data_IF_551331620249
#
_entry.id   IF_551331620249
#
_cell.length_a   1.000
_cell.length_b   1.000
_cell.length_c   1.000
_cell.angle_alpha   90.00
_cell.angle_beta   90.00
_cell.angle_gamma   90.00
#
_symmetry.space_group_name_H-M   'P 1'
#
loop_
_entity.id
_entity.type
_entity.pdbx_description
1 polymer ?
#
# COMPACT_ATOMS: atom_id res chain seq x y z
N UNK A 1 9.12 -25.74 49.83
CA UNK A 1 8.08 -26.69 48.74
C UNK A 1 6.84 -25.34 48.24
N UNK A 2 6.63 -24.64 49.45
CA UNK A 2 5.60 -23.31 48.41
C UNK A 2 6.45 -22.24 47.47
N UNK A 3 7.83 -22.20 48.09
CA UNK A 3 8.72 -21.75 46.96
C UNK A 3 8.79 -21.85 45.57
N UNK A 4 8.94 -23.37 45.73
CA UNK A 4 9.22 -24.10 44.24
C UNK A 4 7.61 -24.12 43.59
N UNK A 5 6.40 -23.96 44.10
CA UNK A 5 5.07 -23.78 43.48
C UNK A 5 5.19 -22.74 42.58
N UNK A 6 5.39 -21.66 43.69
CA UNK A 6 5.53 -20.43 42.93
C UNK A 6 6.28 -20.10 41.99
N UNK A 7 7.56 -20.64 42.24
CA UNK A 7 8.66 -20.73 40.49
C UNK A 7 7.90 -21.27 39.50
N UNK A 8 7.29 -22.42 39.58
CA UNK A 8 6.77 -23.09 38.74
C UNK A 8 5.71 -22.64 38.05
N UNK A 9 4.73 -21.59 38.75
CA UNK A 9 3.67 -21.42 38.20
C UNK A 9 3.87 -20.13 37.42
N UNK A 10 5.20 -19.72 37.87
CA UNK A 10 5.57 -18.21 37.45
C UNK A 10 6.37 -18.73 36.10
N UNK A 11 6.95 -19.95 35.88
CA UNK A 11 7.24 -20.19 34.82
C UNK A 11 6.10 -20.78 33.78
N UNK A 12 5.01 -21.12 33.72
CA UNK A 12 3.70 -21.19 33.07
C UNK A 12 3.17 -20.27 32.51
N UNK A 13 3.65 -18.73 33.06
CA UNK A 13 3.06 -17.33 32.63
C UNK A 13 3.50 -17.15 30.85
N UNK A 14 4.30 -17.65 30.33
CA UNK A 14 4.82 -17.29 29.39
C UNK A 14 3.79 -18.61 28.14
N UNK A 15 2.98 -18.94 28.44
CA UNK A 15 2.02 -20.13 28.02
C UNK A 15 1.21 -19.20 26.95
N UNK A 16 0.88 -18.30 28.45
CA UNK A 16 -0.79 -17.68 28.33
C UNK A 16 -0.59 -16.23 26.84
N UNK A 17 0.31 -16.39 26.19
CA UNK A 17 0.36 -15.30 25.19
C UNK A 17 -0.30 -15.55 24.06
N UNK A 18 -1.16 -15.50 23.99
CA UNK A 18 -2.46 -15.21 23.00
C UNK A 18 -1.79 -14.19 22.11
N UNK A 19 -1.03 -14.75 20.91
CA UNK A 19 -0.85 -13.27 19.90
C UNK A 19 -2.16 -13.30 19.15
N UNK A 20 -2.82 -12.13 20.11
CA UNK A 20 -3.65 -11.40 19.06
C UNK A 20 -3.51 -11.17 17.96
N UNK A 21 -3.46 -11.83 16.91
CA UNK A 21 -3.49 -11.05 15.30
C UNK A 21 -4.59 -10.40 15.32
N UNK A 22 -4.40 -9.23 15.73
CA UNK A 22 -5.76 -7.94 15.78
C UNK A 22 -5.51 -7.67 14.75
N UNK A 23 -4.47 -8.27 13.71
CA UNK A 23 -4.42 -7.86 12.14
C UNK A 23 -5.48 -8.50 11.64
N UNK A 24 -6.53 -7.62 10.69
CA UNK A 24 -7.49 -8.17 9.86
C UNK A 24 -7.00 -9.65 9.11
N UNK A 25 -7.67 -10.38 8.99
CA UNK A 25 -7.47 -11.48 8.38
C UNK A 25 -6.93 -11.11 6.60
N UNK A 26 -5.70 -11.02 5.90
CA UNK A 26 -5.44 -10.43 5.28
C UNK A 26 -5.97 -11.41 3.88
N UNK A 27 -6.54 -10.69 2.64
CA UNK A 27 -7.27 -11.45 1.51
C UNK A 27 -5.93 -11.67 0.59
N UNK A 28 -5.91 -12.49 0.28
CA UNK A 28 -4.96 -13.14 -1.10
C UNK A 28 -4.71 -12.77 -1.81
N UNK A 29 -3.89 -11.88 -2.47
CA UNK A 29 -3.55 -11.06 -3.95
C UNK A 29 -3.79 -12.36 -4.91
N UNK A 30 -4.84 -12.42 -5.99
CA UNK A 30 -4.31 -12.92 -7.06
C UNK A 30 -3.48 -12.53 -7.74
N UNK A 31 -2.16 -12.30 -7.90
CA UNK A 31 -1.06 -11.91 -8.45
C UNK A 31 -0.43 -13.15 -9.56
N UNK A 32 -0.57 -12.74 -10.61
CA UNK A 32 0.16 -13.74 -11.63
C UNK A 32 1.01 -13.13 -12.43
N UNK A 33 2.43 -13.22 -11.64
CA UNK A 33 3.62 -12.31 -12.56
C UNK A 33 4.23 -12.56 -13.90
N UNK A 34 3.34 -13.49 -14.72
CA UNK A 34 3.44 -13.97 -15.79
C UNK A 34 2.07 -13.36 -16.98
N UNK A 35 0.98 -13.16 -16.09
CA UNK A 35 0.19 -11.84 -16.80
C UNK A 35 0.40 -10.69 -17.23
N UNK A 36 1.24 -10.17 -18.43
CA UNK A 36 1.39 -9.17 -18.78
C UNK A 36 0.52 -8.11 -18.87
N UNK A 37 -0.53 -8.28 -19.36
CA UNK A 37 -1.96 -7.66 -19.45
C UNK A 37 -2.12 -6.88 -17.97
N UNK A 38 -1.88 -8.36 -16.93
CA UNK A 38 -2.38 -7.77 -15.13
C UNK A 38 -1.58 -6.35 -14.89
N UNK A 39 0.10 -6.86 -15.54
CA UNK A 39 1.20 -5.57 -15.04
C UNK A 39 1.19 -4.62 -15.50
N UNK A 40 0.73 -4.45 -17.04
CA UNK A 40 0.65 -3.03 -17.67
C UNK A 40 -0.79 -2.41 -17.06
N UNK A 41 -2.07 -3.24 -17.00
CA UNK A 41 -2.72 -2.46 -16.17
C UNK A 41 -2.70 -1.61 -14.70
N UNK A 42 -1.90 -2.93 -14.27
CA UNK A 42 -1.03 -2.02 -12.85
C UNK A 42 -0.42 -1.08 -12.63
N UNK A 43 0.19 -0.72 -13.97
CA UNK A 43 1.90 0.41 -14.10
C UNK A 43 0.93 1.57 -14.35
N UNK A 44 -0.86 1.12 -15.47
CA UNK A 44 -1.05 2.49 -15.55
C UNK A 44 -2.47 2.58 -14.43
N UNK A 45 -2.75 2.12 -13.41
CA UNK A 45 -3.31 2.44 -12.57
C UNK A 45 -2.46 3.34 -11.49
N UNK A 46 -0.58 2.52 -11.67
CA UNK A 46 -0.02 3.22 -10.61
C UNK A 46 -0.12 4.85 -10.65
N UNK A 47 0.47 5.22 -11.71
CA UNK A 47 1.00 6.14 -12.73
C UNK A 47 -0.80 7.24 -12.73
N UNK A 48 -2.08 6.71 -12.88
CA UNK A 48 -3.07 7.21 -12.62
C UNK A 48 -3.97 7.61 -10.95
N UNK A 49 -3.62 6.57 -10.15
CA UNK A 49 -3.87 6.87 -8.89
C UNK A 49 -3.18 7.41 -8.12
N UNK A 50 -1.52 6.79 -7.84
CA UNK A 50 -1.01 6.36 -6.97
C UNK A 50 0.47 7.59 -7.14
N UNK A 51 0.78 7.99 -8.47
CA UNK A 51 2.28 8.64 -8.47
C UNK A 51 1.68 9.96 -8.29
N UNK A 52 0.66 10.46 -8.48
CA UNK A 52 0.64 12.60 -7.50
C UNK A 52 0.74 12.14 -5.76
N UNK A 53 0.76 11.17 -5.61
CA UNK A 53 1.38 11.55 -4.05
C UNK A 53 2.30 10.11 -3.83
N UNK A 54 2.38 9.50 -4.50
CA UNK A 54 4.15 8.71 -4.12
C UNK A 54 5.00 8.58 -5.35
N UNK A 55 6.22 8.13 -5.14
CA UNK A 55 6.90 7.86 -5.58
C UNK A 55 7.42 6.30 -6.07
N UNK A 56 8.22 5.96 -6.98
CA UNK A 56 9.31 4.75 -7.15
C UNK A 56 10.72 5.25 -7.36
N UNK A 57 11.00 5.74 -5.77
CA UNK A 57 12.03 6.58 -6.23
C UNK A 57 13.64 5.83 -7.03
N UNK A 58 12.85 4.40 -6.76
CA UNK A 58 14.67 3.41 -6.99
C UNK A 58 13.74 2.54 -8.40
N UNK A 59 12.61 2.92 -8.73
CA UNK A 59 12.20 2.17 -9.79
C UNK A 59 12.54 3.23 -11.26
N UNK A 60 12.99 2.77 -12.51
CA UNK A 60 12.45 3.29 -13.83
C UNK A 60 12.03 2.93 -14.61
N UNK A 61 11.89 4.05 -15.39
CA UNK A 61 10.27 3.42 -16.30
C UNK A 61 10.64 2.67 -17.64
N UNK A 62 11.65 2.79 -18.06
CA UNK A 62 12.43 1.22 -19.08
C UNK A 62 12.14 -0.14 -18.63
N UNK A 63 12.70 0.13 -17.47
CA UNK A 63 13.51 -1.21 -16.02
C UNK A 63 11.89 -1.78 -16.31
N UNK A 64 11.27 -1.03 -15.71
CA UNK A 64 9.62 -1.96 -15.62
C UNK A 64 8.74 -2.09 -16.82
N UNK A 65 9.26 -1.00 -17.48
CA UNK A 65 8.44 -1.74 -19.19
C UNK A 65 9.09 -3.02 -19.90
N UNK A 66 9.89 -2.61 -19.88
CA UNK A 66 11.08 -4.17 -20.03
C UNK A 66 10.36 -5.51 -19.71
N UNK A 67 10.23 -5.30 -18.15
CA UNK A 67 9.65 -6.85 -17.24
C UNK A 67 8.23 -6.48 -17.37
N UNK A 68 7.48 -5.77 -18.64
CA UNK A 68 6.36 -5.69 -18.62
C UNK A 68 5.84 -5.82 -20.39
N UNK A 69 6.68 -6.24 -20.71
CA UNK A 69 6.66 -6.53 -22.44
C UNK A 69 5.94 -4.86 -23.04
N UNK A 70 6.20 -3.75 -22.30
CA UNK A 70 6.44 -2.46 -23.15
C UNK A 70 7.54 -1.65 -23.87
N UNK A 71 6.99 -1.24 -24.68
CA UNK A 71 8.46 -0.53 -25.42
C UNK A 71 8.91 0.85 -24.67
N UNK A 72 9.69 1.50 -25.19
CA UNK A 72 10.03 2.76 -24.04
C UNK A 72 9.11 4.05 -25.15
N UNK A 73 8.59 3.34 -25.90
CA UNK A 73 7.53 4.42 -26.89
C UNK A 73 6.02 4.13 -26.46
N UNK A 74 5.76 2.90 -26.07
CA UNK A 74 4.36 2.80 -25.32
C UNK A 74 4.53 3.13 -24.27
N UNK A 75 5.70 3.35 -23.45
CA UNK A 75 5.73 4.10 -22.26
C UNK A 75 5.86 5.69 -22.26
N UNK A 76 6.35 6.36 -22.93
CA UNK A 76 6.61 7.65 -22.91
C UNK A 76 5.48 8.00 -23.20
N UNK A 77 4.17 7.37 -24.15
CA UNK A 77 3.07 8.28 -24.88
C UNK A 77 2.21 7.72 -23.72
N UNK A 78 2.37 7.14 -22.85
CA UNK A 78 0.85 6.44 -22.13
C UNK A 78 1.09 6.04 -20.76
N UNK A 79 2.40 6.96 -20.60
CA UNK A 79 2.75 6.33 -19.00
C UNK A 79 3.54 7.70 -18.04
N UNK A 80 3.95 8.22 -18.99
CA UNK A 80 4.93 10.24 -18.82
C UNK A 80 3.76 11.04 -18.80
N UNK A 81 3.74 11.46 -18.00
CA UNK A 81 2.81 12.72 -18.24
C UNK A 81 3.77 13.78 -17.95
N UNK A 82 4.50 13.94 -17.27
CA UNK A 82 5.95 15.38 -17.03
C UNK A 82 6.92 15.57 -17.30
N UNK A 83 7.02 15.31 -18.29
CA UNK A 83 8.03 15.53 -19.36
C UNK A 83 9.65 14.81 -19.01
N UNK A 84 9.15 13.69 -18.18
CA UNK A 84 10.19 12.75 -17.64
C UNK A 84 10.73 12.31 -18.71
N UNK A 85 12.55 11.52 -18.67
CA UNK A 85 12.68 10.19 -19.90
C UNK A 85 12.22 9.57 -19.33
N UNK A 86 12.32 8.00 -20.25
CA UNK A 86 12.75 6.88 -20.33
C UNK A 86 13.10 6.16 -19.46
N UNK A 87 14.19 6.89 -19.06
CA UNK A 87 15.73 6.17 -18.45
C UNK A 87 15.39 6.78 -17.14
N UNK A 88 14.69 7.81 -16.48
CA UNK A 88 14.33 8.39 -15.42
C UNK A 88 13.72 7.60 -14.34
N UNK A 89 13.72 7.50 -12.70
CA UNK A 89 12.58 6.98 -12.04
C UNK A 89 11.60 7.84 -11.75
N UNK A 90 10.77 7.41 -11.26
CA UNK A 90 9.18 7.46 -11.70
C UNK A 90 9.06 8.81 -9.96
N UNK A 91 9.11 9.65 -10.45
CA UNK A 91 8.96 11.04 -9.31
C UNK A 91 7.60 11.59 -9.22
N UNK A 92 7.19 11.82 -8.32
CA UNK A 92 6.31 13.27 -7.91
C UNK A 92 6.89 13.91 -7.80
N UNK A 93 5.94 15.30 -8.08
CA UNK A 93 6.68 16.58 -7.81
C UNK A 93 6.32 17.24 -6.37
N UNK A 94 5.60 16.45 -5.63
CA UNK A 94 4.90 16.85 -4.15
C UNK A 94 5.88 16.91 -2.95
N UNK A 95 6.31 18.52 -2.65
CA UNK A 95 7.07 18.76 -1.59
C UNK A 95 7.14 17.88 -0.02
N UNK A 96 7.83 17.26 0.15
CA UNK A 96 7.73 16.23 1.53
C UNK A 96 6.98 17.26 2.62
N UNK A 97 7.03 18.33 2.39
CA UNK A 97 6.92 19.56 3.41
C UNK A 97 5.38 19.81 3.64
N UNK A 98 5.32 19.85 2.73
CA UNK A 98 3.56 20.21 2.09
C UNK A 98 2.22 18.60 2.43
N UNK A 99 3.52 17.68 1.79
CA UNK A 99 2.61 16.34 1.90
C UNK A 99 2.36 16.63 3.49
N UNK A 100 3.48 16.58 4.17
CA UNK A 100 3.53 16.25 5.86
C UNK A 100 1.92 17.41 6.27
N UNK A 101 1.78 18.40 5.85
CA UNK A 101 1.21 19.41 6.67
C UNK A 101 -0.48 19.03 5.49
N UNK A 102 -0.45 18.41 5.00
CA UNK A 102 -1.54 17.78 4.04
C UNK A 102 -2.66 16.71 4.76
N UNK A 103 -1.66 15.69 4.73
CA UNK A 103 -1.36 14.49 5.21
C UNK A 103 -1.12 13.80 6.55
N UNK A 104 -0.95 14.87 7.15
CA UNK A 104 -0.22 14.67 8.51
C UNK A 104 0.89 13.89 8.49
N UNK A 105 1.33 12.88 7.25
CA UNK A 105 2.81 12.42 7.28
C UNK A 105 3.06 12.55 5.95
N UNK A 106 4.14 12.29 5.53
CA UNK A 106 4.67 12.25 4.43
C UNK A 106 4.06 10.82 3.62
N UNK A 107 3.56 10.75 2.27
CA UNK A 107 3.40 9.43 2.02
C UNK A 107 4.62 8.74 1.60
N UNK A 108 4.57 7.63 2.05
CA UNK A 108 6.33 6.52 1.69
C UNK A 108 6.33 6.67 0.03
N UNK A 109 7.56 6.29 -0.14
CA UNK A 109 8.11 5.97 -1.48
C UNK A 109 7.40 4.41 -1.46
N UNK A 110 7.32 4.14 -2.95
CA UNK A 110 6.52 2.58 -3.26
C UNK A 110 7.53 1.92 -4.02
N UNK A 111 8.61 2.19 -4.07
CA UNK A 111 9.08 1.25 -4.96
C UNK A 111 9.64 -0.21 -3.97
N UNK A 112 9.50 -0.49 -2.58
CA UNK A 112 9.91 -1.93 -2.11
C UNK A 112 8.64 -2.16 -1.40
N UNK A 113 7.77 -1.54 -1.34
CA UNK A 113 6.37 -1.21 -0.41
C UNK A 113 5.82 -2.57 -0.07
N UNK A 114 5.76 -3.48 -1.42
CA UNK A 114 4.98 -4.79 -1.69
C UNK A 114 6.51 -5.98 -1.12
N UNK A 115 7.63 -5.27 -0.46
CA UNK A 115 8.08 -6.44 -0.16
C UNK A 115 8.62 -6.13 1.51
N UNK A 116 8.22 -4.72 1.73
CA UNK A 116 8.37 -4.38 2.66
C UNK A 116 7.24 -4.98 3.68
N UNK A 117 5.79 -4.46 3.11
CA UNK A 117 4.49 -5.00 3.99
C UNK A 117 3.73 -6.58 3.23
N UNK A 118 4.39 -6.87 2.55
CA UNK A 118 3.95 -8.26 1.61
C UNK A 118 2.56 -7.59 0.55
N UNK A 119 2.46 -8.17 -0.50
CA UNK A 119 1.31 -8.24 -1.32
C UNK A 119 0.08 -8.33 -1.09
N UNK A 120 -0.26 -9.49 -0.06
CA UNK A 120 -1.41 -9.75 0.45
C UNK A 120 -1.87 -8.71 1.43
N UNK A 121 -1.09 -7.99 1.81
CA UNK A 121 -1.17 -6.33 3.21
C UNK A 121 -1.32 -4.82 1.97
N UNK A 122 -1.22 -5.11 0.72
CA UNK A 122 -1.15 -4.03 0.03
C UNK A 122 -2.78 -4.28 -0.56
N UNK A 123 -2.89 -5.32 -1.08
CA UNK A 123 -4.16 -6.13 -1.48
C UNK A 123 -5.56 -5.58 -0.69
N UNK A 124 -5.28 -6.06 0.80
CA UNK A 124 -6.33 -5.91 1.61
C UNK A 124 -6.37 -4.61 2.13
N UNK A 125 -5.12 -3.52 2.50
CA UNK A 125 -5.26 -2.25 2.33
C UNK A 125 -6.22 -1.51 1.41
N UNK A 126 -6.34 -1.64 0.22
CA UNK A 126 -6.36 -0.97 -0.93
C UNK A 126 -8.07 -1.20 -0.89
N UNK A 127 -8.79 -2.84 -0.89
CA UNK A 127 -10.07 -2.95 -0.42
C UNK A 127 -10.83 -2.79 0.55
N UNK A 128 -9.98 -2.29 1.98
CA UNK A 128 -10.69 -2.39 3.33
C UNK A 128 -10.71 -0.41 3.89
N UNK A 129 -11.02 0.11 2.59
CA UNK A 129 -11.71 1.60 3.01
C UNK A 129 -12.98 1.38 3.50
N UNK A 130 -13.38 2.36 4.15
CA UNK A 130 -14.95 2.46 4.72
C UNK A 130 -15.31 3.74 5.16
N UNK A 131 -16.22 4.23 5.32
CA UNK A 131 -16.79 5.42 5.98
C UNK A 131 -16.52 5.66 7.27
N UNK A 132 -16.12 6.60 7.68
CA UNK A 132 -16.00 7.33 9.04
C UNK A 132 -15.58 8.47 8.96
N UNK A 133 -17.42 9.32 9.83
CA UNK A 133 -16.65 10.42 9.22
C UNK A 133 -15.99 11.40 10.39
N UNK A 134 -15.44 10.42 11.44
CA UNK A 134 -14.70 11.09 12.39
C UNK A 134 -13.24 11.44 11.76
N UNK A 135 -12.92 10.81 10.78
CA UNK A 135 -12.07 11.23 10.14
C UNK A 135 -11.28 12.13 9.30
N UNK A 136 -10.16 13.04 8.78
CA UNK A 136 -10.31 13.83 7.89
C UNK A 136 -11.04 13.65 7.26
N UNK A 137 -10.97 12.45 5.96
CA UNK A 137 -11.42 12.58 4.43
C UNK A 137 -12.51 11.62 4.77
N UNK A 138 -13.35 11.39 5.72
CA UNK A 138 -14.63 10.56 5.55
C UNK A 138 -13.87 9.30 5.46
N UNK A 139 -13.02 8.72 6.07
CA UNK A 139 -12.63 7.41 5.36
C UNK A 139 -12.09 6.81 6.53
N UNK A 140 -11.75 5.56 6.60
CA UNK A 140 -10.72 4.68 8.11
C UNK A 140 -10.32 3.16 6.91
N UNK A 141 -9.92 2.81 7.63
CA UNK A 141 -8.96 1.69 6.80
C UNK A 141 -9.32 0.04 7.98
N UNK A 142 -9.55 -0.95 7.65
CA UNK A 142 -9.68 -2.18 7.96
C UNK A 142 -8.53 -2.78 8.53
N UNK A 143 -7.38 -2.73 8.06
CA UNK A 143 -5.68 -3.17 8.34
C UNK A 143 -5.52 -2.25 8.98
N UNK A 144 -4.97 -0.89 8.40
CA UNK A 144 -4.61 0.56 9.08
C UNK A 144 -5.09 1.41 9.63
N UNK A 145 -5.87 1.16 10.65
CA UNK A 145 -6.61 2.28 11.56
C UNK A 145 -6.04 3.09 11.46
N UNK A 146 -6.89 4.62 11.47
CA UNK A 146 -6.48 5.91 11.42
C UNK A 146 -5.51 6.17 10.23
N UNK A 147 -5.32 5.84 9.16
CA UNK A 147 -4.62 5.72 7.73
C UNK A 147 -4.88 7.26 7.57
N UNK A 148 -3.86 8.14 7.32
CA UNK A 148 -3.70 9.53 6.77
C UNK A 148 -3.73 9.14 5.01
N UNK A 149 -4.04 7.99 4.30
CA UNK A 149 -4.79 8.17 2.66
C UNK A 149 -6.06 8.08 2.88
N UNK A 150 -6.28 9.06 2.00
CA UNK A 150 -7.80 9.16 1.23
C UNK A 150 -7.88 7.99 0.36
N UNK A 151 -9.13 7.61 0.25
CA UNK A 151 -9.90 6.46 -0.42
C UNK A 151 -9.75 6.49 -2.19
N UNK A 152 -8.65 6.37 -2.38
CA UNK A 152 -7.89 7.20 -3.77
C UNK A 152 -8.96 6.22 -5.09
N UNK A 153 -9.73 4.95 -4.78
CA UNK A 153 -10.41 4.28 -5.68
C UNK A 153 -11.79 4.39 -5.82
N UNK A 154 -11.98 4.98 -4.80
CA UNK A 154 -13.65 5.19 -4.49
C UNK A 154 -14.17 5.22 -5.54
N UNK A 155 -14.25 5.99 -6.88
CA UNK A 155 -14.73 5.75 -8.38
C UNK A 155 -14.88 4.15 -9.09
N UNK A 156 -14.14 3.23 -8.40
CA UNK A 156 -13.86 1.88 -8.97
C UNK A 156 -14.72 1.36 -8.30
N UNK A 157 -14.86 1.05 -7.08
CA UNK A 157 -15.26 0.47 -6.03
C UNK A 157 -16.31 0.84 -5.23
N UNK A 158 -16.69 2.46 -5.35
CA UNK A 158 -17.79 2.34 -4.35
C UNK A 158 -17.55 2.67 -2.57
N UNK A 159 -17.95 3.74 -2.08
CA UNK A 159 -17.71 4.08 -0.92
C UNK A 159 -18.78 2.65 0.02
N UNK A 160 -17.80 1.76 0.46
CA UNK A 160 -18.52 0.99 1.98
C UNK A 160 -18.55 1.11 2.92
N UNK A 161 -19.34 0.79 3.48
CA UNK A 161 -20.03 0.95 4.51
C UNK A 161 -19.54 -0.22 5.49
N UNK A 162 -19.02 0.30 7.22
CA UNK A 162 -19.08 -0.83 8.20
C UNK A 162 -19.87 -1.77 8.58
N UNK A 163 -19.93 -3.32 8.40
CA UNK A 163 -20.70 -3.94 8.98
C UNK A 163 -20.54 -4.18 10.52
N UNK A 164 -20.84 -3.85 11.68
CA UNK A 164 -20.75 -4.19 13.03
C UNK A 164 -21.40 -5.09 13.75
#
# INVERSE_FOLDING_TARGET
MKKMLIALALLALPGLTMASSGGSHLMTAPIDLHNKASLQKGAQLFVNYCMGCHSLEHQRYNRMARDIGLTDEQVKDNLIFTGAKVGDTMQNAMPKADAKKWFGVTPPDLTLIARSRGVNYLYTYLLTYYEDPSRPYGVNNAVFPNTGMPHVLWQLQGMQKPVY
#
